data_IF_486738580396
#
_entry.id   IF_486738580396
#
_cell.length_a   1.000
_cell.length_b   1.000
_cell.length_c   1.000
_cell.angle_alpha   90.00
_cell.angle_beta   90.00
_cell.angle_gamma   90.00
#
_symmetry.space_group_name_H-M   'P 1'
#
loop_
_entity.id
_entity.type
_entity.pdbx_description
1 polymer ?
#
# COMPACT_ATOMS: atom_id res chain seq x y z
N UNK A 1 -4.57 1.92 -12.02
CA UNK A 1 -5.82 1.20 -12.77
C UNK A 1 -6.52 0.98 -11.59
N UNK A 2 -7.76 1.13 -11.85
CA UNK A 2 -8.82 1.45 -10.12
C UNK A 2 -9.67 0.25 -9.65
N UNK A 3 -9.70 0.42 -8.48
CA UNK A 3 -10.11 -1.42 -7.91
C UNK A 3 -11.37 -1.07 -7.80
N UNK A 4 -12.17 0.16 -8.08
CA UNK A 4 -13.79 -0.10 -8.47
C UNK A 4 -14.14 0.50 -9.98
N UNK A 5 -14.92 0.50 -10.47
CA UNK A 5 -15.86 0.92 -11.49
C UNK A 5 -16.23 2.74 -11.39
N UNK A 6 -16.34 2.49 -10.50
CA UNK A 6 -16.57 3.85 -9.89
C UNK A 6 -15.47 5.20 -10.13
N UNK A 7 -14.15 5.19 -10.42
CA UNK A 7 -13.05 5.88 -10.27
C UNK A 7 -12.32 6.45 -11.78
N UNK A 8 -12.23 7.54 -12.18
CA UNK A 8 -11.93 7.81 -13.64
C UNK A 8 -10.76 7.46 -13.63
N UNK A 9 -10.49 6.38 -14.49
CA UNK A 9 -9.05 5.82 -15.15
C UNK A 9 -9.29 4.31 -15.78
N UNK A 10 -10.56 3.92 -15.70
CA UNK A 10 -10.38 2.76 -16.58
C UNK A 10 -10.45 1.95 -15.11
N UNK A 11 -11.17 0.45 -14.54
CA UNK A 11 -11.59 -0.42 -14.00
C UNK A 11 -10.90 -1.17 -14.37
N UNK A 12 -9.32 -1.91 -13.56
CA UNK A 12 -8.45 -2.90 -13.81
C UNK A 12 -8.80 -3.85 -12.87
N UNK A 13 -9.31 -5.29 -13.29
CA UNK A 13 -9.54 -6.19 -11.75
C UNK A 13 -7.96 -6.40 -11.30
N UNK A 14 -6.93 -6.93 -12.48
CA UNK A 14 -5.98 -7.12 -11.74
C UNK A 14 -4.99 -6.08 -10.92
N UNK A 15 -5.34 -5.33 -10.70
CA UNK A 15 -5.25 -4.09 -9.75
C UNK A 15 -5.63 -4.07 -7.73
N UNK A 16 -6.39 -5.18 -8.25
CA UNK A 16 -6.89 -5.35 -7.17
C UNK A 16 -5.92 -6.21 -5.80
N UNK A 17 -5.66 -7.29 -6.22
CA UNK A 17 -4.63 -8.17 -5.94
C UNK A 17 -3.48 -7.43 -5.54
N UNK A 18 -2.78 -6.42 -6.52
CA UNK A 18 -1.65 -5.73 -5.88
C UNK A 18 -1.97 -4.87 -4.87
N UNK A 19 -3.28 -4.15 -5.02
CA UNK A 19 -3.95 -3.12 -3.95
C UNK A 19 -3.37 -3.87 -2.43
N UNK A 20 -4.24 -4.84 -2.55
CA UNK A 20 -4.37 -5.96 -1.25
C UNK A 20 -3.06 -6.21 -1.00
N UNK A 21 -2.24 -6.63 -2.17
CA UNK A 21 -0.58 -6.88 -1.22
C UNK A 21 0.28 -5.27 -0.64
N UNK A 22 -0.20 -4.51 -1.18
CA UNK A 22 0.57 -2.97 -0.77
C UNK A 22 -0.40 -2.85 0.63
N UNK A 23 -1.58 -3.04 0.54
CA UNK A 23 -2.08 -2.38 1.91
C UNK A 23 -1.48 -3.84 3.37
N UNK A 24 -1.40 -4.86 2.91
CA UNK A 24 -0.85 -5.98 3.63
C UNK A 24 0.27 -5.75 4.00
N UNK A 25 1.27 -5.20 3.35
CA UNK A 25 2.40 -4.56 3.52
C UNK A 25 2.73 -3.62 4.95
N UNK A 26 1.51 -2.51 4.10
CA UNK A 26 1.51 -1.46 4.93
C UNK A 26 1.11 -2.06 6.39
N UNK A 27 0.28 -2.63 6.59
CA UNK A 27 -0.34 -3.32 8.26
C UNK A 27 0.54 -3.51 8.90
N UNK A 28 1.43 -4.42 8.26
CA UNK A 28 2.17 -5.57 8.70
C UNK A 28 3.52 -5.06 9.21
N UNK A 29 4.24 -3.88 8.62
CA UNK A 29 5.51 -3.47 8.86
C UNK A 29 6.46 -4.18 7.64
N UNK A 30 5.41 -4.89 6.40
CA UNK A 30 6.70 -5.29 5.76
C UNK A 30 7.43 -4.67 4.77
N UNK A 31 8.84 -4.59 5.58
CA UNK A 31 9.76 -3.41 4.78
C UNK A 31 10.36 -4.38 3.35
N UNK A 32 10.50 -5.30 3.31
CA UNK A 32 10.88 -6.18 2.21
C UNK A 32 9.66 -6.45 1.03
N UNK A 33 8.08 -6.88 1.46
CA UNK A 33 7.26 -6.18 0.80
C UNK A 33 7.42 -5.05 0.04
N UNK A 34 7.71 -3.74 0.55
CA UNK A 34 7.35 -2.82 0.34
C UNK A 34 9.00 -2.26 -0.30
N UNK A 35 9.83 -3.23 -0.51
CA UNK A 35 11.32 -2.82 -1.48
C UNK A 35 10.79 -3.83 -2.74
N UNK A 36 10.19 -4.28 -2.85
CA UNK A 36 9.60 -5.25 -4.03
C UNK A 36 8.72 -4.66 -4.61
N UNK A 37 7.74 -3.70 -4.16
CA UNK A 37 6.60 -3.41 -4.81
C UNK A 37 6.84 -3.29 -6.57
N UNK A 38 5.57 -3.51 -7.47
CA UNK A 38 5.81 -3.82 -8.97
C UNK A 38 6.06 -2.28 -9.26
N UNK A 39 6.23 -1.90 -10.50
CA UNK A 39 6.35 -0.47 -10.89
C UNK A 39 5.06 0.20 -10.88
N UNK A 40 4.25 -0.62 -11.77
CA UNK A 40 2.57 0.39 -11.15
C UNK A 40 2.00 0.44 -10.26
N UNK A 41 2.75 0.78 -9.20
CA UNK A 41 1.78 1.28 -7.70
C UNK A 41 2.35 2.85 -8.37
N UNK A 42 1.50 4.05 -7.66
CA UNK A 42 1.16 5.42 -7.36
C UNK A 42 2.41 5.37 -6.28
N UNK A 43 3.15 5.97 -6.27
CA UNK A 43 3.92 6.50 -5.31
C UNK A 43 4.68 5.27 -4.47
N UNK A 44 5.44 4.14 -5.33
CA UNK A 44 6.04 3.21 -4.98
C UNK A 44 7.54 3.45 -4.37
N UNK A 45 7.86 4.83 -4.80
CA UNK A 45 9.33 5.07 -4.56
C UNK A 45 9.53 5.71 -3.26
N UNK A 46 8.21 6.39 -2.45
CA UNK A 46 8.29 7.15 -1.23
C UNK A 46 7.63 5.51 -0.74
N UNK A 47 7.35 4.39 -0.98
CA UNK A 47 6.76 3.43 0.52
C UNK A 47 8.11 2.60 0.62
N UNK A 48 8.85 2.96 -0.95
CA UNK A 48 10.35 1.88 -0.70
C UNK A 48 11.53 3.37 0.06
N UNK A 49 11.32 4.18 0.06
CA UNK A 49 11.76 5.10 1.00
C UNK A 49 11.58 4.92 2.46
N UNK A 50 10.15 4.69 2.53
CA UNK A 50 9.51 4.45 4.03
C UNK A 50 10.29 2.86 4.22
N UNK A 51 10.31 1.89 4.04
CA UNK A 51 11.52 0.66 4.11
C UNK A 51 12.67 0.62 4.58
N UNK A 52 12.99 1.75 3.86
CA UNK A 52 14.50 1.68 3.95
C UNK A 52 14.49 2.74 5.69
N UNK A 53 13.93 3.42 5.86
CA UNK A 53 14.02 4.49 7.27
C UNK A 53 13.53 3.51 8.63
N UNK A 54 13.18 2.26 8.09
CA UNK A 54 12.26 1.51 9.39
C UNK A 54 13.30 0.62 9.70
N UNK A 55 14.42 0.76 9.25
CA UNK A 55 15.33 -0.55 9.48
C UNK A 55 15.59 -1.11 10.94
N UNK A 56 15.37 -2.06 11.34
CA UNK A 56 15.21 -3.32 11.24
C UNK A 56 13.40 -3.66 10.78
N UNK A 57 12.88 -2.91 11.15
CA UNK A 57 11.20 -3.00 11.03
C UNK A 57 10.92 -1.95 11.93
N UNK A 58 9.37 -1.55 12.10
CA UNK A 58 8.95 -0.49 12.84
C UNK A 58 8.52 -1.91 14.25
N UNK A 59 8.77 -1.93 15.32
CA UNK A 59 8.29 -2.06 16.26
C UNK A 59 7.03 -2.51 16.56
N UNK A 60 6.09 -1.67 16.10
CA UNK A 60 4.69 -1.86 15.29
C UNK A 60 4.03 -1.27 14.72
N UNK A 61 3.01 -2.34 13.72
CA UNK A 61 2.32 -1.18 12.91
C UNK A 61 0.89 -1.43 13.14
N UNK A 62 0.01 -0.34 12.93
CA UNK A 62 -1.11 -0.42 13.88
C UNK A 62 -1.80 0.37 11.67
N UNK A 63 -2.92 0.00 11.48
CA UNK A 63 -3.58 0.10 10.47
C UNK A 63 -5.33 0.93 11.32
N UNK A 64 -5.66 1.96 10.66
CA UNK A 64 -6.36 2.71 11.17
C UNK A 64 -7.52 2.78 9.82
N UNK A 65 -7.27 2.80 8.86
CA UNK A 65 -8.21 2.20 7.64
C UNK A 65 -7.73 1.94 6.43
N UNK A 66 -8.30 1.17 5.78
CA UNK A 66 -8.67 0.85 4.41
C UNK A 66 -9.42 0.12 3.62
N UNK A 67 -9.81 1.07 2.61
CA UNK A 67 -10.35 0.81 1.65
C UNK A 67 -10.74 1.71 0.19
N UNK A 68 -11.64 1.49 -0.11
CA UNK A 68 -11.96 2.31 -1.63
C UNK A 68 -12.60 3.03 -2.15
N UNK A 69 -13.42 3.74 -1.45
CA UNK A 69 -14.90 4.55 -1.61
C UNK A 69 -15.03 5.34 -2.51
N UNK A 70 -13.94 5.50 -3.43
CA UNK A 70 -13.78 6.27 -4.68
C UNK A 70 -13.29 5.66 -5.64
N UNK A 71 -12.83 4.49 -5.67
CA UNK A 71 -12.54 3.36 -6.13
C UNK A 71 -10.83 3.69 -7.11
N UNK A 72 -10.16 4.14 -5.90
CA UNK A 72 -8.86 4.15 -6.07
C UNK A 72 -8.08 3.80 -4.72
N UNK A 73 -7.41 2.95 -4.43
CA UNK A 73 -6.86 2.58 -2.64
C UNK A 73 -6.30 3.51 -1.69
N UNK A 74 -7.62 3.87 -0.22
CA UNK A 74 -6.79 4.78 0.60
C UNK A 74 -6.31 3.45 1.67
N UNK A 75 -5.43 3.90 2.39
CA UNK A 75 -4.66 2.98 3.60
C UNK A 75 -4.58 4.00 4.61
N UNK A 76 -4.34 4.14 5.92
CA UNK A 76 -4.17 4.90 7.34
C UNK A 76 -3.19 3.96 8.20
N UNK A 77 -2.63 4.62 8.45
CA UNK A 77 -1.81 3.63 9.72
C UNK A 77 -0.96 4.48 10.29
N UNK A 78 -0.31 4.14 11.73
CA UNK A 78 1.00 4.07 12.47
C UNK A 78 1.61 3.27 12.30
N UNK A 79 3.31 3.69 11.77
CA UNK A 79 4.32 2.97 12.28
C UNK A 79 5.07 3.80 13.59
N UNK A 80 5.42 3.00 14.76
CA UNK A 80 6.11 2.79 15.72
C UNK A 80 7.63 2.40 15.33
N UNK A 81 8.94 3.18 15.45
CA UNK A 81 10.08 2.57 15.50
C UNK A 81 10.61 1.52 16.70
#
# INVERSE_FOLDING_TARGET
>A
NTLTAAAPGGHDPDSVPVQAALDDALAGGDRAALAALPDGIVGRVAFQVLAGLAEPGPRAAEQLYRGAPYGVGYTVGVWTP
#
